data_IF_193431084260
#
_entry.id   IF_193431084260
#
_cell.length_a   1.000
_cell.length_b   1.000
_cell.length_c   1.000
_cell.angle_alpha   90.00
_cell.angle_beta   90.00
_cell.angle_gamma   90.00
#
_symmetry.space_group_name_H-M   'P 1'
#
loop_
_entity.id
_entity.type
_entity.pdbx_description
1 polymer ?
#
# COMPACT_ATOMS: atom_id res chain seq x y z
N UNK A 1 -14.50 -8.29 10.74
CA UNK A 1 -14.36 -7.43 9.26
C UNK A 1 -12.21 -7.71 9.23
N UNK A 2 -11.99 -8.66 8.26
CA UNK A 2 -10.61 -9.16 7.97
C UNK A 2 -9.72 -8.14 6.76
N UNK A 3 -9.10 -6.86 7.80
CA UNK A 3 -8.64 -6.13 6.52
C UNK A 3 -6.90 -7.09 5.95
N UNK A 4 -6.92 -7.00 4.63
CA UNK A 4 -5.62 -7.53 3.87
C UNK A 4 -4.73 -6.35 4.03
N UNK A 5 -3.80 -6.53 5.34
CA UNK A 5 -2.58 -6.13 5.37
C UNK A 5 -1.47 -5.99 4.22
N UNK A 6 -1.47 -4.74 3.77
CA UNK A 6 -0.31 -5.11 2.77
C UNK A 6 1.10 -3.87 3.18
N UNK A 7 2.33 -4.84 3.13
CA UNK A 7 3.88 -3.64 2.85
C UNK A 7 3.84 -3.45 1.20
N UNK A 8 4.56 -2.26 0.49
CA UNK A 8 4.75 -2.11 -0.34
C UNK A 8 6.49 -1.89 -0.13
N UNK A 9 7.26 -2.83 -1.33
CA UNK A 9 8.54 -2.47 -1.03
C UNK A 9 9.14 -2.30 -2.61
N UNK A 10 9.66 -0.97 -2.75
CA UNK A 10 10.01 -0.68 -4.17
C UNK A 10 10.91 0.23 -4.01
N UNK A 11 11.90 0.54 -5.01
CA UNK A 11 13.53 1.41 -4.86
C UNK A 11 13.34 2.97 -5.31
N UNK A 12 11.59 2.76 -5.77
CA UNK A 12 11.04 4.11 -6.41
C UNK A 12 9.88 4.99 -5.60
N UNK A 13 10.17 5.99 -4.72
CA UNK A 13 9.38 6.41 -4.06
C UNK A 13 7.64 7.09 -4.60
N UNK A 14 8.14 7.39 -5.81
CA UNK A 14 6.68 7.94 -6.94
C UNK A 14 5.66 5.98 -7.21
N UNK A 15 6.41 5.08 -7.28
CA UNK A 15 5.45 3.75 -7.34
C UNK A 15 5.00 3.58 -6.25
N UNK A 16 5.77 3.52 -5.12
CA UNK A 16 4.73 3.47 -3.96
C UNK A 16 3.75 4.35 -3.27
N UNK A 17 4.03 5.63 -3.67
CA UNK A 17 2.80 6.41 -3.76
C UNK A 17 1.61 6.80 -4.39
N UNK A 18 1.76 5.54 -5.70
CA UNK A 18 0.60 5.50 -6.44
C UNK A 18 -0.06 4.06 -5.64
N UNK A 19 0.93 3.50 -5.77
CA UNK A 19 0.37 2.03 -5.46
C UNK A 19 -0.48 2.24 -4.24
N UNK A 20 -0.24 3.03 -3.11
CA UNK A 20 -0.83 3.09 -1.81
C UNK A 20 -1.88 3.87 -2.06
N UNK A 21 -2.02 5.24 -2.89
CA UNK A 21 -3.29 5.46 -3.21
C UNK A 21 -4.47 5.09 -4.26
N UNK A 22 -3.93 3.90 -4.93
CA UNK A 22 -5.07 2.89 -4.88
C UNK A 22 -5.53 1.86 -4.33
N UNK A 23 -4.44 1.12 -3.44
CA UNK A 23 -4.67 0.07 -2.62
C UNK A 23 -5.81 1.03 -1.57
N UNK A 24 -5.53 2.31 -1.24
CA UNK A 24 -6.22 2.95 -0.01
C UNK A 24 -7.97 3.11 -0.49
N UNK A 25 -8.06 3.04 -1.78
CA UNK A 25 -9.21 3.00 -2.11
C UNK A 25 -10.29 2.07 -1.56
N UNK A 26 -9.82 0.97 -1.81
CA UNK A 26 -11.03 -0.58 -1.24
C UNK A 26 -10.91 -0.53 0.27
N UNK A 27 -11.87 -0.90 0.82
CA UNK A 27 -12.69 -1.10 1.61
C UNK A 27 -11.92 -2.02 2.98
N UNK A 28 -11.02 -3.11 2.16
CA UNK A 28 -10.72 -4.52 2.63
C UNK A 28 -9.16 -4.22 2.82
N UNK A 29 -8.46 -3.28 1.95
CA UNK A 29 -7.21 -3.44 2.08
C UNK A 29 -6.34 -2.29 3.12
N UNK A 30 -5.41 -2.31 3.60
CA UNK A 30 -4.73 -1.34 4.65
C UNK A 30 -3.15 -1.27 4.19
N UNK A 31 -2.36 -0.66 3.42
CA UNK A 31 -0.98 -0.62 3.90
C UNK A 31 -0.40 0.21 4.97
N UNK A 32 0.19 -0.97 5.87
CA UNK A 32 1.02 -0.89 6.99
C UNK A 32 2.32 -0.47 6.96
N UNK A 33 3.08 -0.57 5.93
CA UNK A 33 4.48 -0.55 5.92
C UNK A 33 4.72 -0.09 4.41
N UNK A 34 6.27 0.98 4.20
CA UNK A 34 6.51 0.77 3.35
C UNK A 34 8.26 0.96 2.97
N UNK A 35 9.11 0.05 2.36
CA UNK A 35 10.23 -0.26 2.01
C UNK A 35 11.17 0.46 0.82
N UNK A 36 11.99 0.31 1.08
CA UNK A 36 12.70 1.12 -0.38
C UNK A 36 13.81 0.10 -0.57
#
# INVERSE_FOLDING_TARGET
MNKISVLIADDHSMVRQGLKQILELEDDITVIAQAS
#
